data_IF_204029364828
#
_entry.id   IF_204029364828
#
_cell.length_a   1.000
_cell.length_b   1.000
_cell.length_c   1.000
_cell.angle_alpha   90.00
_cell.angle_beta   90.00
_cell.angle_gamma   90.00
#
_symmetry.space_group_name_H-M   'P 1'
#
loop_
_entity.id
_entity.type
_entity.pdbx_description
1 polymer ?
#
# COMPACT_ATOMS: atom_id res chain seq x y z
N UNK A 1 20.08 -1.83 -10.38
CA UNK A 1 19.63 -2.58 -9.17
C UNK A 1 19.58 -4.47 -8.99
N UNK A 2 20.21 -4.90 -7.98
CA UNK A 2 20.65 -6.52 -8.44
C UNK A 2 19.07 -6.60 -7.25
N UNK A 3 19.01 -7.39 -7.16
CA UNK A 3 17.49 -7.85 -6.98
C UNK A 3 17.90 -9.34 -5.96
N UNK A 4 17.59 -9.17 -5.01
CA UNK A 4 17.22 -10.31 -3.60
C UNK A 4 15.86 -10.34 -3.61
N UNK A 5 15.70 -12.35 -3.26
CA UNK A 5 14.12 -12.25 -3.10
C UNK A 5 13.39 -11.48 -1.67
N UNK A 6 14.35 -11.34 -0.91
CA UNK A 6 14.01 -10.56 0.62
C UNK A 6 13.58 -9.02 0.16
N UNK A 7 13.83 -8.52 -0.74
CA UNK A 7 13.90 -7.28 -1.12
C UNK A 7 12.31 -6.77 -1.21
N UNK A 8 11.67 -5.49 -0.65
CA UNK A 8 10.48 -5.18 -0.19
C UNK A 8 10.39 -3.92 -1.26
N UNK A 9 9.44 -4.04 -2.44
CA UNK A 9 9.10 -2.97 -3.53
C UNK A 9 7.87 -2.29 -3.06
N UNK A 10 8.27 -1.41 -3.14
CA UNK A 10 7.20 -0.19 -2.94
C UNK A 10 6.91 1.09 -3.91
N UNK A 11 5.91 1.02 -4.79
CA UNK A 11 5.34 1.83 -5.41
C UNK A 11 4.62 2.59 -4.53
N UNK A 12 5.05 4.14 -4.51
CA UNK A 12 3.84 4.98 -3.73
C UNK A 12 3.06 5.84 -4.94
N UNK A 13 2.00 6.04 -4.73
CA UNK A 13 0.90 6.88 -5.61
C UNK A 13 -0.17 7.34 -4.65
N UNK A 14 -0.53 8.36 -5.36
CA UNK A 14 -1.54 9.33 -5.33
C UNK A 14 -2.75 8.50 -6.26
N UNK A 15 -3.70 8.31 -5.12
CA UNK A 15 -5.02 8.04 -5.61
C UNK A 15 -6.07 8.77 -6.70
N UNK A 16 -5.83 9.24 -7.92
CA UNK A 16 -6.68 9.82 -8.91
C UNK A 16 -7.89 9.70 -9.20
N UNK A 17 -8.59 9.71 -8.48
CA UNK A 17 -10.26 8.81 -8.60
C UNK A 17 -10.63 10.17 -9.04
N UNK A 18 -10.77 9.92 -10.57
CA UNK A 18 -11.75 11.00 -11.28
C UNK A 18 -11.44 12.24 -10.50
N UNK A 19 -12.46 13.69 -11.05
CA UNK A 19 -11.31 14.70 -10.89
C UNK A 19 -12.75 15.49 -9.26
N UNK A 20 -13.46 14.11 -8.47
CA UNK A 20 -13.82 14.83 -7.42
C UNK A 20 -12.34 15.27 -6.48
N UNK A 21 -12.34 16.56 -6.59
CA UNK A 21 -11.44 17.41 -5.63
C UNK A 21 -11.57 17.54 -4.65
N UNK A 22 -12.82 16.97 -3.58
CA UNK A 22 -13.20 16.59 -2.60
C UNK A 22 -12.91 15.76 -1.96
N UNK A 23 -12.57 14.93 -2.37
CA UNK A 23 -12.39 13.32 -1.81
C UNK A 23 -10.97 13.22 -1.15
N UNK A 24 -11.24 13.08 -0.08
CA UNK A 24 -10.01 13.06 1.24
C UNK A 24 -10.09 11.93 1.89
N UNK A 25 -10.00 10.91 1.43
CA UNK A 25 -10.01 9.79 2.35
C UNK A 25 -8.91 9.84 3.36
N UNK A 26 -9.56 10.21 4.72
CA UNK A 26 -8.41 10.11 5.82
C UNK A 26 -8.83 9.53 7.54
N UNK A 27 -8.03 9.38 8.06
CA UNK A 27 -8.29 8.66 9.09
C UNK A 27 -8.08 9.59 10.19
N UNK A 28 -8.49 9.68 11.61
CA UNK A 28 -7.84 10.20 12.75
C UNK A 28 -7.16 9.46 13.56
N UNK A 29 -5.66 9.32 14.11
CA UNK A 29 -5.11 8.45 14.20
C UNK A 29 -4.40 9.54 15.68
N UNK A 30 -5.01 8.94 16.75
CA UNK A 30 -5.12 9.74 18.40
C UNK A 30 -5.43 11.54 17.87
N UNK A 31 -4.56 12.40 17.80
CA UNK A 31 -4.47 13.62 17.51
C UNK A 31 -4.04 13.80 15.88
N UNK A 32 -3.75 12.90 15.48
CA UNK A 32 -3.16 13.64 13.51
C UNK A 32 -4.35 12.72 12.99
N UNK A 33 -3.98 13.73 11.60
CA UNK A 33 -5.34 13.03 10.48
C UNK A 33 -4.44 12.76 9.49
N UNK A 34 -4.20 11.23 9.11
CA UNK A 34 -3.48 10.85 8.00
C UNK A 34 -4.86 10.23 7.38
N UNK A 35 -4.08 11.12 5.62
CA UNK A 35 -4.47 9.72 4.48
C UNK A 35 -4.55 8.42 4.65
N UNK A 36 -5.59 8.02 4.08
CA UNK A 36 -5.86 6.47 3.90
C UNK A 36 -5.28 6.01 2.93
N UNK A 37 -4.60 4.70 3.02
CA UNK A 37 -3.84 3.85 2.44
C UNK A 37 -4.34 2.65 1.53
N UNK A 38 -4.30 2.15 0.67
CA UNK A 38 -4.84 1.28 -0.11
C UNK A 38 -3.58 0.77 -0.76
N UNK A 39 -3.61 -0.50 -0.45
CA UNK A 39 -3.14 -1.64 -1.97
C UNK A 39 -3.86 -2.40 -3.13
N UNK A 40 -3.24 -2.05 -4.10
CA UNK A 40 -3.57 -1.91 -5.38
C UNK A 40 -2.46 -3.66 -5.72
N UNK A 41 -3.07 -4.34 -5.83
CA UNK A 41 -1.89 -5.29 -6.37
C UNK A 41 -2.33 -6.13 -7.56
N UNK A 42 -1.25 -6.48 -8.49
CA UNK A 42 -1.70 -7.25 -9.66
C UNK A 42 -1.67 -8.54 -9.15
N UNK A 43 -2.40 -9.06 -10.72
CA UNK A 43 -2.07 -10.45 -10.94
C UNK A 43 -1.86 -11.47 -12.22
N UNK A 44 -1.77 -12.16 -12.46
CA UNK A 44 -1.63 -12.67 -14.26
C UNK A 44 -2.59 -12.74 -14.69
N UNK A 45 -3.98 -12.29 -14.23
CA UNK A 45 -4.75 -12.40 -14.77
C UNK A 45 -5.05 -11.77 -16.17
N UNK A 46 -4.34 -10.48 -16.79
CA UNK A 46 -3.81 -10.09 -17.89
C UNK A 46 -2.97 -10.71 -18.94
N UNK A 47 -3.02 -11.72 -18.54
CA UNK A 47 -1.68 -12.83 -19.21
C UNK A 47 -0.02 -12.71 -19.27
N UNK A 48 0.19 -11.69 -18.73
CA UNK A 48 1.91 -10.93 -18.51
C UNK A 48 1.88 -12.26 -17.48
N UNK A 49 3.34 -12.78 -17.75
CA UNK A 49 4.28 -13.40 -16.98
C UNK A 49 4.05 -12.51 -15.41
N UNK A 50 3.84 -13.22 -14.34
CA UNK A 50 3.64 -12.75 -13.11
C UNK A 50 3.60 -13.86 -12.25
N UNK A 51 5.08 -14.68 -11.59
CA UNK A 51 5.09 -15.59 -11.06
C UNK A 51 5.08 -15.32 -9.46
N UNK A 52 5.05 -14.15 -9.24
CA UNK A 52 5.71 -13.68 -7.99
C UNK A 52 4.13 -12.80 -7.18
N UNK A 53 3.21 -12.94 -8.24
CA UNK A 53 1.65 -12.69 -7.64
C UNK A 53 0.83 -12.57 -6.40
N UNK A 54 1.04 -14.22 -6.01
CA UNK A 54 0.48 -14.65 -4.82
C UNK A 54 1.07 -14.42 -3.56
N UNK A 55 2.51 -14.39 -3.93
CA UNK A 55 3.90 -13.95 -2.79
C UNK A 55 3.24 -12.49 -2.69
N UNK A 56 3.27 -11.29 -3.26
CA UNK A 56 2.97 -9.46 -3.13
C UNK A 56 1.39 -9.73 -2.75
N UNK A 57 0.71 -10.83 -2.75
CA UNK A 57 -0.82 -10.56 -2.12
C UNK A 57 -0.61 -10.93 -0.68
N UNK A 58 0.03 -12.04 -0.40
CA UNK A 58 0.45 -12.46 0.85
C UNK A 58 1.31 -11.27 1.99
N UNK A 59 1.85 -10.84 1.52
CA UNK A 59 2.76 -9.75 1.81
C UNK A 59 1.85 -8.42 2.24
N UNK A 60 0.92 -8.24 0.88
CA UNK A 60 0.16 -7.02 1.55
C UNK A 60 -0.95 -7.32 2.49
N UNK A 61 -1.26 -8.80 2.76
CA UNK A 61 -2.19 -9.36 3.47
C UNK A 61 -1.78 -9.17 4.93
N UNK A 62 -0.34 -9.18 5.12
CA UNK A 62 0.13 -9.65 6.69
C UNK A 62 0.19 -7.95 6.58
N UNK A 63 0.73 -6.80 5.72
CA UNK A 63 1.02 -5.78 6.32
C UNK A 63 -0.44 -5.04 6.51
N UNK A 64 -1.39 -5.33 6.04
CA UNK A 64 -2.56 -4.79 6.31
C UNK A 64 -3.13 -5.47 7.71
N UNK A 65 -3.38 -6.56 8.05
CA UNK A 65 -3.45 -7.29 8.95
C UNK A 65 -3.03 -6.49 10.19
N UNK A 66 -1.48 -5.99 10.37
CA UNK A 66 -0.49 -6.06 11.26
C UNK A 66 -1.46 -3.87 11.30
N UNK A 67 -1.57 -3.55 10.25
CA UNK A 67 -1.73 -2.14 10.55
C UNK A 67 -3.13 -1.78 10.94
N UNK A 68 -3.72 -2.82 10.59
CA UNK A 68 -5.54 -2.71 11.42
C UNK A 68 -5.09 -3.30 12.93
N UNK A 69 -4.33 -4.02 13.48
CA UNK A 69 -4.34 -4.03 14.75
C UNK A 69 -3.89 -2.78 15.37
N UNK A 70 -3.14 -2.19 14.72
CA UNK A 70 -2.27 -0.66 15.14
C UNK A 70 -2.49 0.05 15.18
N UNK A 71 -3.08 0.37 13.97
CA UNK A 71 -3.64 1.83 13.34
C UNK A 71 -4.85 1.19 12.33
N UNK A 72 -6.26 1.22 13.10
CA UNK A 72 -7.94 0.89 12.73
C UNK A 72 -8.30 1.92 11.68
N UNK A 73 -8.27 2.08 10.79
CA UNK A 73 -8.66 2.65 9.53
C UNK A 73 -7.48 3.40 8.57
N UNK A 74 -6.45 3.08 8.83
CA UNK A 74 -5.18 3.58 7.92
C UNK A 74 -5.33 2.89 7.14
N UNK A 75 -5.69 1.73 6.53
CA UNK A 75 -5.58 1.27 5.03
C UNK A 75 -7.08 0.89 4.77
N UNK A 76 -7.44 1.43 3.43
CA UNK A 76 -8.72 0.98 2.93
C UNK A 76 -8.58 -0.83 2.48
N UNK A 77 -9.80 -0.82 2.11
CA UNK A 77 -10.02 -2.50 1.91
C UNK A 77 -9.08 -2.35 0.52
N UNK A 78 -7.87 -3.89 0.02
CA UNK A 78 -7.28 -3.34 -1.05
C UNK A 78 -7.53 -4.03 -2.42
N UNK A 79 -7.47 -3.65 -3.46
CA UNK A 79 -8.17 -4.13 -4.53
C UNK A 79 -7.08 -4.79 -5.44
N UNK A 80 -7.56 -6.20 -6.09
CA UNK A 80 -6.53 -6.70 -7.00
C UNK A 80 -7.23 -6.74 -8.24
N UNK A 81 -6.36 -6.56 -9.06
CA UNK A 81 -6.31 -6.28 -10.57
C UNK A 81 -5.84 -7.04 -11.06
N UNK A 82 -6.47 -7.62 -12.51
CA UNK A 82 -5.46 -8.08 -13.63
C UNK A 82 -4.67 -7.86 -14.22
N UNK A 83 -3.88 -6.57 -13.84
CA UNK A 83 -2.63 -6.16 -14.48
C UNK A 83 -1.53 -6.57 -13.71
N UNK A 84 -0.03 -6.82 -14.50
CA UNK A 84 1.18 -6.83 -13.46
C UNK A 84 1.80 -5.55 -13.13
N UNK A 85 1.75 -4.07 -13.46
CA UNK A 85 2.13 -3.16 -13.11
C UNK A 85 3.73 -3.83 -13.00
N UNK A 86 4.70 -3.07 -12.09
CA UNK A 86 6.16 -3.72 -12.02
C UNK A 86 6.15 -4.67 -10.61
N UNK A 87 5.13 -5.20 -10.48
CA UNK A 87 5.30 -5.98 -9.14
C UNK A 87 5.37 -7.59 -9.56
N UNK A 88 6.05 -7.71 -10.76
CA UNK A 88 7.08 -9.07 -10.60
C UNK A 88 8.51 -8.99 -10.94
N UNK A 89 8.72 -7.63 -10.08
CA UNK A 89 10.45 -7.56 -10.04
C UNK A 89 10.59 -8.17 -8.76
N UNK A 90 9.65 -8.44 -7.70
CA UNK A 90 10.04 -9.11 -6.40
C UNK A 90 8.94 -9.78 -6.03
N UNK A 91 8.70 -10.45 -4.92
CA UNK A 91 8.32 -11.36 -3.94
C UNK A 91 7.61 -10.92 -2.91
N UNK A 92 7.53 -8.82 -2.66
CA UNK A 92 7.17 -8.46 -1.95
C UNK A 92 7.44 -6.93 -2.51
N UNK A 93 6.57 -7.26 -3.88
CA UNK A 93 6.46 -6.07 -4.57
C UNK A 93 4.59 -5.53 -4.84
N UNK A 94 4.77 -4.18 -4.20
CA UNK A 94 3.37 -3.71 -4.55
C UNK A 94 3.29 -2.39 -4.33
N UNK A 95 2.13 -1.79 -4.99
CA UNK A 95 1.24 -0.04 -4.91
C UNK A 95 0.83 0.03 -3.82
N UNK A 96 1.24 1.24 -3.01
CA UNK A 96 0.58 1.69 -2.25
C UNK A 96 -0.10 3.19 -2.57
N UNK A 97 -1.37 3.59 -2.51
CA UNK A 97 -1.97 4.49 -3.03
C UNK A 97 -1.91 5.15 -1.64
N UNK A 98 -1.65 6.10 -1.46
CA UNK A 98 -1.61 7.30 -0.21
C UNK A 98 -2.47 8.44 -0.35
N UNK A 99 -4.07 8.12 0.16
CA UNK A 99 -5.15 9.07 -0.17
C UNK A 99 -5.82 9.77 -1.71
N UNK A 100 -6.10 10.57 -1.91
CA UNK A 100 -6.24 11.06 -2.98
C UNK A 100 -5.81 12.44 -3.51
N UNK A 101 -6.39 13.08 -4.94
CA UNK A 101 -6.14 14.07 -4.64
C UNK A 101 -6.48 15.25 -4.08
N UNK A 102 -7.75 15.13 -3.45
CA UNK A 102 -8.52 15.64 -2.34
C UNK A 102 -7.21 15.82 -0.51
N UNK A 103 -6.59 15.13 -0.60
CA UNK A 103 -5.83 15.15 0.46
C UNK A 103 -4.50 15.97 1.00
N UNK A 104 -4.48 16.74 1.92
CA UNK A 104 -3.01 17.73 1.69
C UNK A 104 -1.83 16.70 1.61
N UNK A 105 -0.82 17.73 1.36
CA UNK A 105 0.47 16.77 1.55
C UNK A 105 0.88 16.58 2.95
N UNK A 106 0.47 17.33 3.69
CA UNK A 106 0.11 17.37 5.67
C UNK A 106 -0.40 15.42 5.97
N UNK A 107 -1.40 15.40 5.09
CA UNK A 107 -1.87 14.25 5.80
C UNK A 107 -1.41 12.80 4.97
N UNK A 108 -0.54 13.15 3.83
CA UNK A 108 -0.24 12.34 3.26
C UNK A 108 1.23 11.95 3.49
N UNK A 109 2.25 13.16 4.71
CA UNK A 109 3.24 12.92 5.05
C UNK A 109 3.26 12.23 6.61
N UNK A 110 1.78 12.70 6.98
CA UNK A 110 1.33 12.30 8.46
C UNK A 110 1.04 10.51 8.17
N UNK A 111 0.76 10.02 7.18
CA UNK A 111 0.51 8.79 6.68
C UNK A 111 1.90 7.86 6.86
N UNK A 112 3.03 8.44 6.21
CA UNK A 112 3.79 8.01 5.89
C UNK A 112 5.05 7.64 7.17
N UNK A 113 4.62 8.63 8.30
CA UNK A 113 4.99 8.24 9.52
C UNK A 113 4.38 7.01 10.47
N UNK A 114 2.96 6.75 10.01
CA UNK A 114 2.33 5.52 10.28
C UNK A 114 2.54 4.47 10.06
N UNK A 115 3.05 4.45 8.65
CA UNK A 115 3.60 3.34 7.74
C UNK A 115 4.65 2.78 8.21
N UNK A 116 5.57 3.80 8.57
CA UNK A 116 6.99 3.43 9.11
C UNK A 116 6.88 3.09 10.25
N UNK A 117 5.74 2.97 11.10
CA UNK A 117 5.66 2.28 12.41
C UNK A 117 5.09 0.64 11.96
N UNK A 118 4.54 0.81 10.96
CA UNK A 118 3.71 -1.08 10.64
C UNK A 118 4.74 -1.72 9.98
N UNK A 119 5.82 -1.28 9.12
CA UNK A 119 6.99 -1.37 8.67
C UNK A 119 8.22 -2.01 10.04
N UNK A 120 8.30 -1.34 10.42
CA UNK A 120 8.84 -1.42 11.89
C UNK A 120 8.81 -2.67 12.72
N UNK A 121 7.44 -3.23 12.75
CA UNK A 121 6.85 -3.85 13.46
C UNK A 121 6.64 -5.28 12.83
N UNK A 122 6.78 -4.73 11.52
CA UNK A 122 6.71 -6.28 10.06
C UNK A 122 8.21 -6.89 10.58
N UNK A 123 9.04 -5.50 10.47
CA UNK A 123 10.75 -6.13 10.59
C UNK A 123 11.26 -7.31 11.26
N UNK A 124 10.36 -7.00 12.45
CA UNK A 124 10.76 -8.45 13.59
C UNK A 124 10.21 -9.43 12.90
N UNK A 125 9.65 -9.84 11.80
CA UNK A 125 9.04 -10.78 11.94
C UNK A 125 9.26 -11.45 10.55
N UNK A 126 9.94 -10.89 9.91
CA UNK A 126 11.46 -11.31 8.85
C UNK A 126 12.39 -11.57 9.50
#
# INVERSE_FOLDING_TARGET
MQETSSDIIIDLHRDAIGSKSNYDPSVKIGDDVASQLMFVIGTNGGGLYHPNWQNNLRFAIKVQEIANEMYPGLFKPMIVRNSRYNQHLGKAAVIIEVGSTGNTLEQSLTSMKYLAKVFEKIKNWL
#
